data_IF_128737431699
#
_entry.id   IF_128737431699
#
_cell.length_a   1.000
_cell.length_b   1.000
_cell.length_c   1.000
_cell.angle_alpha   90.00
_cell.angle_beta   90.00
_cell.angle_gamma   90.00
#
_symmetry.space_group_name_H-M   'P 1'
#
loop_
_entity.id
_entity.type
_entity.pdbx_description
1 polymer ?
#
# COMPACT_ATOMS: atom_id res chain seq x y z
N UNK A 1 26.21 7.57 -1.82
CA UNK A 1 24.57 6.72 -2.41
C UNK A 1 23.40 7.97 -2.28
N UNK A 2 23.30 7.90 -2.96
CA UNK A 2 22.00 9.57 -3.12
C UNK A 2 21.09 9.76 -4.11
N UNK A 3 20.66 8.08 -4.78
CA UNK A 3 19.47 7.72 -5.61
C UNK A 3 17.93 7.40 -5.28
N UNK A 4 17.68 7.65 -3.82
CA UNK A 4 16.40 7.04 -3.68
C UNK A 4 15.37 8.46 -3.83
N UNK A 5 16.00 9.44 -3.14
CA UNK A 5 15.24 10.79 -2.87
C UNK A 5 14.16 11.46 -4.31
N UNK A 6 15.30 11.38 -5.08
CA UNK A 6 14.32 12.00 -6.59
C UNK A 6 13.51 10.68 -6.86
N UNK A 7 14.14 9.44 -7.20
CA UNK A 7 12.27 8.53 -7.25
C UNK A 7 11.31 9.19 -6.77
N UNK A 8 11.02 8.87 -5.30
CA UNK A 8 10.03 8.63 -4.36
C UNK A 8 9.46 10.14 -4.71
N UNK A 9 10.30 11.59 -4.92
CA UNK A 9 8.97 12.29 -5.71
C UNK A 9 8.35 12.79 -6.76
N UNK A 10 9.21 11.88 -7.50
CA UNK A 10 8.88 12.16 -8.99
C UNK A 10 7.70 11.31 -8.97
N UNK A 11 7.47 10.25 -8.28
CA UNK A 11 7.02 8.98 -7.96
C UNK A 11 4.95 9.60 -6.98
N UNK A 12 5.53 10.45 -6.23
CA UNK A 12 4.50 10.69 -5.42
C UNK A 12 3.62 11.88 -6.22
N UNK A 13 4.74 12.85 -6.56
CA UNK A 13 4.27 13.99 -7.92
C UNK A 13 2.99 13.10 -9.02
N UNK A 14 4.02 12.21 -9.35
CA UNK A 14 2.93 11.48 -10.99
C UNK A 14 1.45 11.06 -10.08
N UNK A 15 1.23 10.29 -8.78
CA UNK A 15 0.02 9.50 -8.13
C UNK A 15 -0.44 10.65 -8.20
N UNK A 16 -0.19 12.27 -7.80
CA UNK A 16 -1.22 13.26 -7.14
C UNK A 16 -2.14 13.59 -8.64
N UNK A 17 -0.93 14.15 -9.40
CA UNK A 17 -1.29 14.43 -10.63
C UNK A 17 -2.56 13.57 -11.41
N UNK A 18 -2.05 12.65 -11.04
CA UNK A 18 -2.93 11.75 -11.58
C UNK A 18 -4.39 10.98 -10.64
N UNK A 19 -4.70 12.05 -9.67
CA UNK A 19 -5.35 11.89 -8.91
C UNK A 19 -5.52 10.20 -8.21
N UNK A 20 -4.44 10.05 -8.01
CA UNK A 20 -4.46 8.45 -7.45
C UNK A 20 -4.43 8.60 -5.87
N UNK A 21 -3.79 9.76 -5.42
CA UNK A 21 -3.70 10.02 -4.13
C UNK A 21 -4.04 11.92 -4.13
N UNK A 22 -4.26 12.12 -3.14
CA UNK A 22 -3.85 13.79 -2.61
C UNK A 22 -3.17 14.32 -1.56
N UNK A 23 -2.13 15.37 -1.87
CA UNK A 23 -1.69 15.78 -0.26
C UNK A 23 -2.35 15.99 1.13
N UNK A 24 -3.73 16.40 1.06
CA UNK A 24 -4.19 16.39 2.49
C UNK A 24 -4.72 14.71 2.31
N UNK A 25 -4.66 13.58 1.75
CA UNK A 25 -4.87 12.11 2.28
C UNK A 25 -3.16 11.81 2.40
N UNK A 26 -2.37 11.87 1.67
CA UNK A 26 -0.52 11.65 2.33
C UNK A 26 -0.89 12.61 4.24
N UNK A 27 -0.77 13.71 4.14
CA UNK A 27 -0.87 14.32 5.57
C UNK A 27 -2.07 13.21 6.49
N UNK A 28 -2.70 12.75 5.95
CA UNK A 28 -3.95 12.11 6.66
C UNK A 28 -3.45 10.52 7.21
N UNK A 29 -2.39 10.16 6.56
CA UNK A 29 -2.12 8.93 6.39
C UNK A 29 -0.61 8.78 7.31
N UNK A 30 -0.13 10.09 6.76
CA UNK A 30 1.66 9.84 7.30
C UNK A 30 1.84 10.91 8.50
N UNK A 31 0.50 11.51 9.06
CA UNK A 31 0.82 12.63 9.83
C UNK A 31 1.53 13.95 9.72
N UNK A 32 2.18 13.45 8.36
CA UNK A 32 3.70 14.81 8.08
C UNK A 32 2.64 16.12 7.37
N UNK A 33 2.82 17.29 8.19
CA UNK A 33 2.32 18.83 7.75
C UNK A 33 2.16 19.00 6.28
N UNK A 34 1.21 19.75 5.59
CA UNK A 34 0.69 19.76 4.66
C UNK A 34 1.78 20.31 3.90
N UNK A 35 2.14 22.03 5.04
CA UNK A 35 3.61 22.48 4.27
C UNK A 35 4.83 22.07 4.06
N UNK A 36 5.08 21.02 4.71
CA UNK A 36 6.26 19.86 4.27
C UNK A 36 6.02 19.34 3.38
N UNK A 37 4.89 18.60 3.47
CA UNK A 37 4.83 17.81 1.82
C UNK A 37 4.76 19.08 0.80
N UNK A 38 3.95 19.87 0.83
CA UNK A 38 4.29 20.64 -0.45
C UNK A 38 5.90 21.16 -0.49
N UNK A 39 6.08 21.39 0.50
CA UNK A 39 7.80 22.20 0.30
C UNK A 39 8.54 20.89 -0.16
N UNK A 40 8.55 19.60 0.23
CA UNK A 40 8.64 18.08 -0.52
C UNK A 40 8.60 18.01 -1.75
N UNK A 41 7.21 18.14 -2.55
CA UNK A 41 7.17 18.10 -3.88
C UNK A 41 7.37 19.47 -4.52
N UNK A 42 7.36 20.52 -4.01
CA UNK A 42 7.75 21.41 -5.01
C UNK A 42 8.97 21.94 -4.89
N UNK A 43 10.09 21.01 -4.87
CA UNK A 43 11.49 22.22 -4.89
C UNK A 43 11.74 22.01 -6.23
N UNK A 44 11.69 23.08 -7.27
CA UNK A 44 12.92 23.06 -8.25
C UNK A 44 13.42 24.77 -8.58
N UNK A 45 14.57 25.15 -9.10
CA UNK A 45 15.42 25.16 -8.70
C UNK A 45 16.00 26.52 -7.74
N UNK A 46 17.05 26.88 -7.40
CA UNK A 46 17.62 27.59 -6.09
C UNK A 46 17.31 29.18 -6.27
N UNK A 47 16.72 30.14 -6.29
CA UNK A 47 16.05 31.39 -6.64
C UNK A 47 16.60 31.67 -5.29
N UNK A 48 17.05 33.31 -5.56
CA UNK A 48 17.44 33.67 -4.67
C UNK A 48 16.72 33.94 -2.94
N UNK A 49 17.54 33.86 -2.32
CA UNK A 49 16.82 33.34 -0.46
C UNK A 49 15.81 34.90 0.01
N UNK A 50 14.64 34.22 0.03
CA UNK A 50 13.53 35.12 0.67
C UNK A 50 13.68 34.71 2.13
N UNK A 51 14.16 35.43 2.65
CA UNK A 51 13.92 35.60 4.48
C UNK A 51 12.47 36.21 4.73
N UNK A 52 11.74 34.13 4.72
CA UNK A 52 10.61 33.89 5.60
C UNK A 52 10.93 32.12 6.07
N UNK A 53 10.00 32.29 6.95
CA UNK A 53 10.65 30.87 8.26
C UNK A 53 10.93 29.61 7.52
N UNK A 54 12.21 29.00 8.12
CA UNK A 54 12.67 27.82 7.31
C UNK A 54 10.99 27.26 7.11
N UNK A 55 11.46 26.72 5.93
CA UNK A 55 9.89 25.76 5.67
C UNK A 55 9.94 24.31 6.25
N UNK A 56 9.09 23.47 7.42
CA UNK A 56 9.47 22.00 7.81
C UNK A 56 9.93 21.18 6.62
N UNK A 57 11.23 21.12 7.13
CA UNK A 57 11.81 19.83 6.03
C UNK A 57 11.15 18.66 6.45
N UNK A 58 10.93 17.85 5.38
CA UNK A 58 10.51 16.27 5.98
C UNK A 58 12.09 15.52 6.87
N UNK A 59 11.50 15.10 7.93
CA UNK A 59 12.58 14.53 8.79
C UNK A 59 12.70 13.14 7.98
N UNK A 60 14.34 12.94 8.51
CA UNK A 60 14.84 11.51 7.89
C UNK A 60 13.86 10.05 8.47
N UNK A 61 13.31 10.27 9.01
CA UNK A 61 12.19 9.33 9.71
C UNK A 61 10.62 9.21 8.86
N UNK A 62 10.57 10.34 8.65
CA UNK A 62 9.17 11.18 7.90
C UNK A 62 9.67 10.79 6.16
N UNK A 63 10.72 10.69 5.21
CA UNK A 63 11.38 10.53 4.20
C UNK A 63 11.25 9.37 4.34
N UNK A 64 11.63 8.26 5.47
CA UNK A 64 11.53 6.83 5.08
C UNK A 64 9.96 6.27 4.85
N UNK A 65 8.86 6.39 5.72
CA UNK A 65 7.76 6.15 6.15
C UNK A 65 7.27 6.77 4.60
N UNK A 66 7.15 8.21 3.86
CA UNK A 66 7.10 7.99 2.56
C UNK A 66 7.48 7.42 1.33
N UNK A 67 8.59 7.15 1.52
CA UNK A 67 9.31 6.41 0.55
C UNK A 67 8.79 5.18 0.47
N UNK A 68 8.58 4.08 1.46
CA UNK A 68 7.66 3.64 1.85
C UNK A 68 6.46 3.28 1.05
N UNK A 69 5.52 4.09 1.51
CA UNK A 69 4.39 4.43 1.42
C UNK A 69 4.06 4.63 0.14
N UNK A 70 4.87 5.58 -1.06
CA UNK A 70 5.09 5.52 -2.19
C UNK A 70 5.38 4.18 -3.41
N UNK A 71 6.73 3.24 -2.63
CA UNK A 71 6.64 2.77 -3.41
C UNK A 71 5.54 1.69 -3.43
N UNK A 72 4.57 1.41 -2.03
CA UNK A 72 3.94 0.44 -2.37
C UNK A 72 2.76 0.67 -2.80
N UNK A 73 2.13 1.87 -2.97
CA UNK A 73 1.20 2.56 -3.88
C UNK A 73 1.26 2.37 -5.38
N UNK A 74 2.73 2.59 -5.96
CA UNK A 74 3.54 2.86 -7.25
C UNK A 74 3.17 1.17 -7.73
N UNK A 75 3.60 0.75 -6.79
CA UNK A 75 3.55 -0.92 -7.21
C UNK A 75 2.18 -1.59 -6.68
N UNK A 76 1.67 -0.89 -5.87
CA UNK A 76 0.18 -1.68 -6.00
C UNK A 76 -0.64 -1.54 -7.33
N UNK A 77 -0.46 -0.45 -7.97
CA UNK A 77 -1.81 0.27 -8.50
C UNK A 77 -1.36 -0.55 -10.07
N UNK A 78 -0.17 -1.24 -10.47
CA UNK A 78 0.25 -2.30 -11.21
C UNK A 78 -0.18 -3.43 -11.66
N UNK A 79 -0.57 -3.78 -9.97
CA UNK A 79 -1.00 -5.33 -10.00
C UNK A 79 -2.67 -5.50 -10.37
N UNK A 80 -3.02 -6.92 -10.98
CA UNK A 80 -4.18 -6.70 -11.70
C UNK A 80 -4.93 -7.37 -10.30
N UNK A 81 -6.36 -7.52 -10.67
CA UNK A 81 -6.96 -8.31 -9.25
C UNK A 81 -6.68 -9.34 -8.76
N UNK A 82 -6.80 -10.16 -9.81
CA UNK A 82 -6.70 -11.62 -9.68
C UNK A 82 -4.99 -12.25 -8.72
N UNK A 83 -4.01 -11.22 -9.16
CA UNK A 83 -2.91 -11.53 -9.28
C UNK A 83 -2.42 -11.01 -7.52
N UNK A 84 -3.32 -9.94 -7.13
CA UNK A 84 -3.47 -9.42 -6.09
C UNK A 84 -4.39 -10.89 -4.91
N UNK A 85 -5.26 -10.85 -5.66
CA UNK A 85 -5.96 -11.72 -4.65
C UNK A 85 -4.94 -12.97 -4.29
N UNK A 86 -4.47 -13.68 -5.52
CA UNK A 86 -3.81 -15.15 -5.23
C UNK A 86 -2.63 -14.47 -4.19
N UNK A 87 -1.91 -13.62 -4.55
CA UNK A 87 -0.50 -12.77 -3.62
C UNK A 87 -1.75 -13.28 -1.82
N UNK A 88 -2.62 -13.11 -1.87
CA UNK A 88 -2.81 -12.96 -0.39
C UNK A 88 -3.57 -14.01 -0.25
N UNK A 89 -4.01 -14.90 -0.92
CA UNK A 89 -4.10 -16.71 -0.55
C UNK A 89 -2.91 -17.15 -0.51
N UNK A 90 -1.66 -16.66 -0.83
CA UNK A 90 -0.46 -17.07 -0.72
C UNK A 90 0.42 -17.11 0.24
N UNK A 91 0.17 -15.94 0.61
CA UNK A 91 0.22 -15.42 1.97
C UNK A 91 -0.27 -16.29 2.97
N UNK A 92 -1.49 -16.52 2.97
CA UNK A 92 -2.38 -17.28 4.07
C UNK A 92 -2.09 -18.55 4.05
N UNK A 93 -1.90 -18.91 3.18
CA UNK A 93 -1.39 -20.36 3.13
C UNK A 93 -0.09 -20.73 3.17
N UNK A 94 1.05 -20.11 2.51
CA UNK A 94 2.84 -20.40 2.56
C UNK A 94 3.19 -20.05 3.92
N UNK A 95 3.09 -18.46 3.95
CA UNK A 95 3.52 -18.17 5.24
C UNK A 95 2.46 -18.23 6.53
N UNK A 96 0.97 -18.40 6.51
CA UNK A 96 0.75 -18.74 7.53
C UNK A 96 -0.03 -20.09 8.38
N UNK A 97 0.48 -21.06 7.19
CA UNK A 97 -0.10 -22.17 7.29
C UNK A 97 -1.56 -22.50 7.14
N UNK A 98 -2.37 -21.36 6.72
CA UNK A 98 -3.72 -21.55 6.94
C UNK A 98 -4.37 -22.71 5.36
N UNK A 99 -4.84 -23.87 5.49
CA UNK A 99 -5.95 -24.44 4.76
C UNK A 99 -6.92 -24.07 3.77
N UNK A 100 -6.52 -23.71 2.58
CA UNK A 100 -7.82 -23.75 1.99
C UNK A 100 -9.35 -23.98 2.54
N UNK A 101 -9.50 -24.84 2.84
CA UNK A 101 -10.43 -25.37 4.09
C UNK A 101 -10.89 -24.31 5.25
N UNK A 102 -9.37 -23.72 6.01
CA UNK A 102 -9.36 -22.74 6.42
C UNK A 102 -10.45 -21.25 6.11
N UNK A 103 -9.53 -20.86 5.21
CA UNK A 103 -9.65 -19.81 4.51
C UNK A 103 -11.18 -19.69 3.85
N UNK A 104 -11.81 -20.79 3.53
CA UNK A 104 -12.91 -21.11 3.24
C UNK A 104 -14.15 -20.87 4.27
N UNK A 105 -13.74 -21.74 5.69
CA UNK A 105 -14.51 -21.19 6.78
C UNK A 105 -14.30 -19.61 7.05
N UNK A 106 -12.99 -18.92 7.31
CA UNK A 106 -13.23 -17.65 8.12
C UNK A 106 -13.93 -16.59 6.75
N UNK A 107 -13.54 -17.31 5.22
CA UNK A 107 -14.10 -16.29 4.50
C UNK A 107 -16.01 -16.56 3.91
N UNK A 108 -16.50 -17.61 4.29
CA UNK A 108 -17.40 -18.19 4.35
C UNK A 108 -17.32 -17.85 2.75
N UNK A 109 -17.16 -18.36 2.11
CA UNK A 109 -16.74 -18.80 0.32
C UNK A 109 -16.66 -20.48 0.72
N UNK A 110 -17.31 -20.94 -0.56
CA UNK A 110 -17.15 -22.33 -0.82
C UNK A 110 -15.66 -23.06 -1.43
N UNK A 111 -15.01 -23.85 -0.51
CA UNK A 111 -13.64 -24.34 -0.46
C UNK A 111 -13.47 -24.42 -2.17
N UNK A 112 -14.22 -25.06 -2.80
CA UNK A 112 -14.44 -25.70 -3.95
C UNK A 112 -14.02 -23.80 -5.11
N UNK A 113 -14.73 -23.30 -5.00
CA UNK A 113 -14.98 -21.85 -5.29
C UNK A 113 -13.54 -21.44 -5.28
N UNK A 114 -12.87 -21.22 -3.84
CA UNK A 114 -11.37 -20.67 -3.97
C UNK A 114 -10.42 -21.62 -4.42
N UNK A 115 -10.73 -23.05 -4.36
CA UNK A 115 -9.84 -23.75 -5.30
C UNK A 115 -9.81 -23.24 -6.70
N UNK A 116 -11.62 -23.43 -7.10
CA UNK A 116 -10.95 -23.18 -8.61
C UNK A 116 -10.62 -21.78 -9.07
N UNK A 117 -10.99 -20.66 -7.93
CA UNK A 117 -9.69 -19.61 -8.22
C UNK A 117 -8.13 -19.75 -8.23
N UNK A 118 -7.59 -20.32 -7.41
CA UNK A 118 -6.13 -20.36 -7.08
C UNK A 118 -5.66 -21.23 -8.45
N UNK A 119 -6.78 -22.43 -9.20
CA UNK A 119 -6.53 -22.71 -10.51
C UNK A 119 -6.30 -22.29 -11.68
N UNK A 120 -7.82 -21.18 -11.94
CA UNK A 120 -7.87 -20.58 -12.49
C UNK A 120 -8.83 -19.55 -12.57
N UNK A 121 -8.40 -18.19 -12.25
CA UNK A 121 -9.50 -17.19 -11.68
C UNK A 121 -10.35 -17.12 -12.69
N UNK A 122 -10.64 -17.06 -13.95
CA UNK A 122 -11.18 -17.00 -15.25
C UNK A 122 -12.73 -17.42 -14.91
N UNK A 123 -12.35 -18.80 -14.18
CA UNK A 123 -13.55 -19.56 -13.90
C UNK A 123 -14.70 -19.20 -12.76
N UNK A 124 -14.17 -18.18 -12.45
CA UNK A 124 -14.57 -18.02 -10.73
C UNK A 124 -15.83 -16.74 -10.74
N UNK A 125 -16.91 -16.47 -10.34
CA UNK A 125 -17.66 -15.18 -10.90
C UNK A 125 -16.57 -13.77 -10.32
N UNK A 126 -17.19 -12.68 -10.72
CA UNK A 126 -16.24 -11.26 -9.82
C UNK A 126 -16.96 -11.45 -8.39
N UNK A 127 -18.03 -12.02 -7.87
CA UNK A 127 -19.07 -11.75 -6.64
C UNK A 127 -18.70 -12.46 -5.61
N UNK A 128 -17.46 -13.82 -6.52
CA UNK A 128 -17.10 -14.26 -5.44
C UNK A 128 -15.48 -13.70 -5.41
N UNK A 129 -14.86 -13.36 -6.61
CA UNK A 129 -13.83 -13.62 -6.00
C UNK A 129 -13.54 -11.86 -5.31
N UNK A 130 -14.03 -10.58 -4.84
CA UNK A 130 -15.02 -9.91 -4.35
C UNK A 130 -14.76 -9.78 -3.16
N UNK A 131 -15.94 -11.14 -2.89
CA UNK A 131 -16.15 -11.62 -1.84
C UNK A 131 -14.80 -12.35 -0.91
N UNK A 132 -14.09 -13.00 -1.23
CA UNK A 132 -13.06 -13.26 -1.52
C UNK A 132 -11.58 -12.51 -1.39
N UNK A 133 -11.45 -11.75 -1.33
CA UNK A 133 -10.54 -10.50 -2.07
C UNK A 133 -11.08 -9.55 -0.39
N UNK A 134 -12.36 -8.95 0.15
CA UNK A 134 -12.54 -8.51 0.78
C UNK A 134 -12.29 -9.00 2.64
N UNK A 135 -12.67 -10.17 2.53
CA UNK A 135 -13.03 -11.21 3.55
C UNK A 135 -11.70 -11.61 4.09
N UNK A 136 -10.55 -12.09 2.54
CA UNK A 136 -9.06 -12.81 2.85
C UNK A 136 -8.28 -11.48 3.22
N UNK A 137 -8.60 -10.47 2.82
CA UNK A 137 -7.58 -8.85 2.97
C UNK A 137 -7.97 -8.71 4.83
N UNK A 138 -8.86 -9.03 5.50
CA UNK A 138 -9.34 -8.66 6.75
C UNK A 138 -8.57 -10.03 7.20
N UNK A 139 -8.25 -10.71 6.84
CA UNK A 139 -7.65 -12.05 8.18
C UNK A 139 -6.30 -11.55 8.14
N UNK A 140 -5.44 -11.06 6.73
CA UNK A 140 -4.19 -10.54 6.58
C UNK A 140 -3.77 -9.46 7.45
N UNK A 141 -4.81 -8.48 7.99
CA UNK A 141 -4.87 -7.44 8.61
C UNK A 141 -5.06 -7.96 10.14
N UNK A 142 -5.63 -8.98 10.73
CA UNK A 142 -5.86 -9.42 11.83
C UNK A 142 -4.68 -10.24 12.75
N UNK A 143 -4.16 -11.29 11.41
CA UNK A 143 -2.54 -11.39 11.58
C UNK A 143 -2.17 -10.15 11.69
N UNK A 144 -1.54 -9.36 11.18
CA UNK A 144 -0.70 -8.35 11.46
C UNK A 144 -1.16 -7.59 12.91
N UNK A 145 -2.38 -7.84 12.82
CA UNK A 145 -2.25 -7.09 14.53
C UNK A 145 -2.04 -7.97 15.62
N UNK A 146 -1.88 -8.72 15.51
CA UNK A 146 -1.72 -10.08 16.48
C UNK A 146 -0.16 -10.21 16.39
N UNK A 147 0.50 -10.52 15.51
CA UNK A 147 2.04 -10.29 15.20
C UNK A 147 2.46 -9.28 16.16
N UNK A 148 3.66 -10.27 16.82
CA UNK A 148 4.55 -8.68 18.05
C UNK A 148 5.17 -7.94 17.41
N UNK A 149 4.37 -6.82 17.20
CA UNK A 149 4.42 -5.96 17.05
C UNK A 149 6.08 -5.81 17.26
N UNK A 150 6.58 -5.26 16.29
CA UNK A 150 8.53 -4.57 16.28
C UNK A 150 8.52 -3.49 17.66
N UNK A 151 8.85 -3.93 18.69
CA UNK A 151 9.16 -3.40 19.73
C UNK A 151 10.05 -2.43 19.84
N UNK A 152 10.01 -1.43 20.59
CA UNK A 152 11.05 -0.38 20.64
C UNK A 152 11.87 -0.07 19.68
#
# INVERSE_FOLDING_TARGET
>A
MTVEAHDVRDELGRLIATGHISVTSLHAITGIPVDALESFLGAAPPGPPSVTATPAAVSGDDGGRLSGLTAQLVHGVQIDDDNRLQGILDSLTAQFHLTHENIALLTGVRVEDLEAFVRDPETVTDATKWRLGIRSSYIITAIGNAAPGSGA
#
